data_IF_974866963856
#
_entry.id   IF_974866963856
#
_cell.length_a   1.000
_cell.length_b   1.000
_cell.length_c   1.000
_cell.angle_alpha   90.00
_cell.angle_beta   90.00
_cell.angle_gamma   90.00
#
_symmetry.space_group_name_H-M   'P 1'
#
loop_
_entity.id
_entity.type
_entity.pdbx_description
1 polymer ?
#
# COMPACT_ATOMS: atom_id res chain seq x y z
N UNK A 1 34.32 -44.06 4.50
CA UNK A 1 33.69 -43.21 3.26
C UNK A 1 32.40 -42.88 2.94
N UNK A 2 32.11 -44.18 2.41
CA UNK A 2 30.12 -44.16 2.26
C UNK A 2 29.72 -43.84 3.88
N UNK A 3 29.77 -44.10 4.76
CA UNK A 3 29.12 -43.81 6.16
C UNK A 3 29.24 -42.60 6.33
N UNK A 4 30.87 -42.13 6.16
CA UNK A 4 30.75 -40.66 6.82
C UNK A 4 30.12 -39.44 5.64
N UNK A 5 29.82 -39.35 4.42
CA UNK A 5 29.57 -39.08 3.30
C UNK A 5 27.82 -38.95 3.90
N UNK A 6 27.39 -40.28 4.35
CA UNK A 6 25.88 -40.35 4.84
C UNK A 6 25.57 -39.71 5.64
N UNK A 7 26.63 -39.60 6.87
CA UNK A 7 26.12 -38.70 7.94
C UNK A 7 26.70 -37.16 7.63
N UNK A 8 27.64 -36.82 6.77
CA UNK A 8 27.79 -35.48 6.27
C UNK A 8 26.54 -34.62 5.84
N UNK A 9 25.42 -35.55 5.07
CA UNK A 9 24.98 -35.20 4.58
C UNK A 9 23.64 -35.35 5.08
N UNK A 10 23.39 -36.25 6.37
CA UNK A 10 22.68 -35.92 7.05
C UNK A 10 22.28 -35.16 7.99
N UNK A 11 23.67 -34.43 8.50
CA UNK A 11 23.32 -33.28 9.12
C UNK A 11 23.47 -31.77 7.93
N UNK A 12 24.17 -31.72 7.28
CA UNK A 12 23.15 -30.89 6.44
C UNK A 12 21.86 -30.66 6.08
N UNK A 13 20.81 -31.95 5.86
CA UNK A 13 19.86 -31.96 6.34
C UNK A 13 19.43 -31.47 7.06
N UNK A 14 19.53 -31.84 8.54
CA UNK A 14 19.16 -31.39 9.60
C UNK A 14 18.99 -29.58 9.56
N UNK A 15 20.61 -29.45 9.42
CA UNK A 15 20.80 -27.79 9.43
C UNK A 15 20.21 -27.18 8.67
N UNK A 16 19.86 -27.57 7.31
CA UNK A 16 18.89 -27.18 6.27
C UNK A 16 17.35 -26.74 7.19
N UNK A 17 16.77 -27.96 7.56
CA UNK A 17 15.59 -28.02 8.08
C UNK A 17 15.33 -26.69 9.28
N UNK A 18 16.53 -26.70 10.10
CA UNK A 18 16.33 -25.89 11.10
C UNK A 18 16.58 -24.74 10.67
N UNK A 19 17.18 -24.61 9.44
CA UNK A 19 16.87 -22.65 8.92
C UNK A 19 15.92 -22.54 8.46
N UNK A 20 14.62 -23.32 7.75
CA UNK A 20 13.76 -23.24 7.23
C UNK A 20 12.51 -23.11 8.51
N UNK A 21 12.95 -24.02 9.43
CA UNK A 21 11.87 -23.68 10.55
C UNK A 21 11.87 -22.23 10.95
N UNK A 22 13.43 -22.12 11.24
CA UNK A 22 13.81 -20.65 11.64
C UNK A 22 12.81 -19.23 10.83
N UNK A 23 13.21 -19.67 10.17
CA UNK A 23 13.02 -18.25 8.60
C UNK A 23 11.72 -18.80 8.46
N UNK A 24 10.56 -19.62 8.77
CA UNK A 24 9.19 -19.53 8.76
C UNK A 24 8.48 -19.02 10.26
N UNK A 25 9.28 -19.12 11.06
CA UNK A 25 8.80 -18.14 12.33
C UNK A 25 9.40 -16.80 12.78
N UNK A 26 10.06 -16.59 12.20
CA UNK A 26 10.50 -15.20 11.91
C UNK A 26 9.52 -14.34 10.28
N UNK A 27 9.53 -15.07 9.25
CA UNK A 27 8.48 -14.81 8.31
C UNK A 27 6.75 -14.53 9.22
N UNK A 28 6.39 -15.38 10.09
CA UNK A 28 4.93 -15.02 10.50
C UNK A 28 5.02 -14.04 11.52
N UNK A 29 5.90 -14.84 12.56
CA UNK A 29 5.85 -14.06 14.59
C UNK A 29 6.69 -12.37 14.18
N UNK A 30 7.43 -12.00 13.29
CA UNK A 30 8.07 -10.88 13.69
C UNK A 30 7.31 -9.96 11.84
N UNK A 31 8.27 -10.72 10.80
CA UNK A 31 7.26 -9.41 9.74
C UNK A 31 6.46 -9.75 9.82
N UNK A 32 5.45 -10.91 9.31
CA UNK A 32 4.08 -10.53 9.09
C UNK A 32 3.21 -9.83 10.04
N UNK A 33 3.24 -10.00 11.65
CA UNK A 33 2.73 -9.28 12.41
C UNK A 33 2.85 -7.78 12.24
N UNK A 34 4.36 -7.32 11.90
CA UNK A 34 4.84 -6.08 11.76
C UNK A 34 3.98 -5.20 10.36
N UNK A 35 3.83 -5.90 9.81
CA UNK A 35 3.64 -5.14 8.06
C UNK A 35 2.63 -4.72 8.36
N UNK A 36 1.48 -6.21 8.76
CA UNK A 36 -0.11 -6.24 9.12
C UNK A 36 -0.81 -5.01 9.71
N UNK A 37 0.65 -4.65 11.14
CA UNK A 37 0.43 -3.50 11.80
C UNK A 37 0.37 -2.48 11.26
N UNK A 38 1.47 -2.33 10.13
CA UNK A 38 1.95 -0.69 9.72
C UNK A 38 0.92 -0.38 8.52
N UNK A 39 0.33 -1.76 8.12
CA UNK A 39 -0.59 -1.68 6.82
C UNK A 39 -2.00 -1.28 7.29
N UNK A 40 -2.46 -1.57 8.31
CA UNK A 40 -3.44 -1.04 9.14
C UNK A 40 -3.40 0.32 9.90
N UNK A 41 -2.03 0.57 10.30
CA UNK A 41 -1.98 2.13 10.84
C UNK A 41 -2.08 3.18 9.36
N UNK A 42 -1.33 2.66 8.66
CA UNK A 42 -1.58 3.26 7.07
C UNK A 42 -2.88 3.49 6.72
N UNK A 43 -3.51 2.85 6.61
CA UNK A 43 -4.78 2.52 6.20
C UNK A 43 -5.45 3.61 6.56
N UNK A 44 -5.97 3.88 7.97
CA UNK A 44 -5.96 4.81 9.34
C UNK A 44 -5.64 6.03 8.92
N UNK A 45 -4.49 5.87 8.22
CA UNK A 45 -4.06 7.37 8.21
C UNK A 45 -4.88 8.07 6.80
N UNK A 46 -4.71 6.78 5.97
CA UNK A 46 -5.09 7.36 4.39
C UNK A 46 -7.13 7.16 4.03
N UNK A 47 -7.68 6.82 5.27
CA UNK A 47 -8.93 7.38 5.75
C UNK A 47 -9.63 8.56 5.83
N UNK A 48 -8.00 9.43 6.30
CA UNK A 48 -8.48 10.65 6.27
C UNK A 48 -8.50 11.60 4.11
N UNK A 49 -7.72 10.95 3.75
CA UNK A 49 -7.80 11.45 2.33
C UNK A 49 -8.85 10.58 1.45
N UNK A 50 -8.62 9.85 1.80
CA UNK A 50 -10.10 8.59 0.67
C UNK A 50 -10.72 7.25 1.51
N UNK A 51 -12.01 7.82 1.24
CA UNK A 51 -13.45 6.79 1.66
C UNK A 51 -13.03 5.56 1.28
N UNK A 52 -12.50 4.85 1.95
CA UNK A 52 -12.35 3.48 1.72
C UNK A 52 -13.70 2.48 2.36
N UNK A 53 -14.63 2.00 1.55
CA UNK A 53 -15.60 1.25 2.06
C UNK A 53 -15.47 -0.13 3.16
N UNK A 54 -15.91 0.15 4.16
CA UNK A 54 -15.70 -0.84 5.40
C UNK A 54 -15.35 -2.47 4.76
N UNK A 55 -15.88 -2.62 3.88
CA UNK A 55 -16.77 -4.03 3.10
C UNK A 55 -15.36 -4.50 2.09
N UNK A 56 -14.49 -3.61 1.66
CA UNK A 56 -13.72 -3.49 0.59
C UNK A 56 -12.37 -4.03 0.95
N UNK A 57 -11.89 -5.52 0.96
CA UNK A 57 -10.49 -5.69 1.32
C UNK A 57 -9.35 -5.50 -0.01
N UNK A 58 -8.72 -4.80 0.57
CA UNK A 58 -7.43 -4.93 -0.51
C UNK A 58 -7.67 -5.84 -1.81
N UNK A 59 -7.54 -5.62 -3.33
CA UNK A 59 -7.33 -6.33 -3.96
C UNK A 59 -6.25 -7.13 -4.37
N UNK A 60 -5.23 -6.45 -3.82
CA UNK A 60 -3.51 -6.81 -3.46
C UNK A 60 -3.06 -5.87 -2.64
N UNK A 61 -2.21 -7.00 -1.94
CA UNK A 61 -1.05 -6.51 -0.93
C UNK A 61 0.61 -7.40 -0.78
N UNK A 62 1.26 -6.39 -1.58
CA UNK A 62 2.65 -6.53 -1.70
C UNK A 62 3.50 -5.61 -0.67
N UNK A 63 4.53 -5.83 -1.42
CA UNK A 63 5.78 -5.79 -0.13
C UNK A 63 6.06 -4.32 -0.63
N UNK A 64 5.83 -3.69 -1.62
CA UNK A 64 5.56 -2.16 -2.27
C UNK A 64 4.62 -1.09 -1.64
N UNK A 65 3.67 -1.92 -2.49
CA UNK A 65 2.20 -1.29 -2.39
C UNK A 65 1.08 -2.28 -1.63
N UNK A 66 0.02 -2.04 -1.37
CA UNK A 66 -1.13 -2.25 -1.44
C UNK A 66 -2.52 -1.45 -2.70
N UNK A 67 -3.16 -2.51 -2.94
CA UNK A 67 -3.98 -1.86 -3.86
C UNK A 67 -5.80 -2.26 -3.12
N UNK A 68 -6.27 -1.18 -3.42
CA UNK A 68 -7.46 -1.20 -3.18
C UNK A 68 -8.87 -0.80 -4.37
N UNK A 69 -9.37 -1.72 -4.94
CA UNK A 69 -10.45 -1.56 -5.92
C UNK A 69 -11.68 -1.40 -5.48
N UNK A 70 -13.21 -0.94 -6.07
CA UNK A 70 -14.05 -0.84 -5.37
C UNK A 70 -15.27 0.02 -6.94
N UNK A 71 -16.22 -0.13 -6.63
CA UNK A 71 -17.09 0.31 -8.06
C UNK A 71 -17.80 1.51 -6.74
N UNK A 72 -18.32 2.48 -7.54
CA UNK A 72 -18.95 3.53 -7.02
C UNK A 72 -20.15 3.81 -8.06
N UNK A 73 -21.44 4.41 -7.51
CA UNK A 73 -22.48 4.70 -8.19
C UNK A 73 -22.61 5.98 -8.40
N UNK A 74 -23.08 6.96 -9.34
CA UNK A 74 -23.09 8.06 -9.55
C UNK A 74 -24.76 8.40 -8.69
N UNK A 75 -24.84 9.83 -8.70
CA UNK A 75 -26.06 10.03 -8.41
C UNK A 75 -27.02 9.97 -9.80
N UNK A 76 -26.95 9.18 -10.68
CA UNK A 76 -27.67 9.25 -11.84
C UNK A 76 -27.73 7.52 -12.50
N UNK A 77 -27.31 6.91 -11.10
CA UNK A 77 -27.11 5.30 -11.68
C UNK A 77 -26.34 4.45 -12.42
N UNK A 78 -25.03 5.44 -12.94
CA UNK A 78 -23.77 5.11 -13.21
C UNK A 78 -22.99 4.40 -12.47
N UNK A 79 -21.87 3.37 -12.69
CA UNK A 79 -21.43 2.41 -12.06
C UNK A 79 -20.00 3.19 -12.75
N UNK A 80 -19.15 3.50 -11.95
CA UNK A 80 -17.62 3.69 -12.12
C UNK A 80 -16.40 2.70 -10.96
N UNK A 81 -15.92 2.56 -11.59
CA UNK A 81 -14.72 1.43 -10.47
C UNK A 81 -13.67 2.82 -10.46
N UNK A 82 -13.32 2.30 -9.29
CA UNK A 82 -12.38 3.24 -8.26
C UNK A 82 -11.07 2.59 -8.05
N UNK A 83 -10.05 3.01 -8.30
CA UNK A 83 -8.56 2.15 -7.87
C UNK A 83 -8.09 3.43 -6.27
N UNK A 84 -7.35 2.61 -5.65
CA UNK A 84 -6.96 3.09 -4.50
C UNK A 84 -5.50 2.69 -4.57
N UNK A 85 -4.55 3.22 -4.52
CA UNK A 85 -2.94 2.52 -4.28
C UNK A 85 -2.24 3.51 -3.26
N UNK A 86 -1.38 2.65 -2.27
CA UNK A 86 -0.69 3.42 -1.57
C UNK A 86 0.81 2.06 -1.00
N UNK A 87 1.53 3.11 -1.27
CA UNK A 87 2.82 2.74 -0.77
C UNK A 87 2.89 2.07 0.82
N UNK A 88 3.62 1.01 1.21
CA UNK A 88 3.25 0.61 2.74
C UNK A 88 5.12 1.06 3.05
N UNK A 89 5.65 1.79 2.54
CA UNK A 89 7.03 1.77 2.80
C UNK A 89 7.90 1.11 4.03
N UNK A 90 7.71 -0.33 3.83
CA UNK A 90 8.35 -1.53 4.40
C UNK A 90 10.26 -1.03 3.96
N UNK A 91 10.01 -0.80 2.75
CA UNK A 91 11.80 -0.91 2.71
C UNK A 91 12.60 0.56 3.24
N UNK A 92 13.49 0.07 3.80
CA UNK A 92 14.45 0.96 4.62
C UNK A 92 14.39 2.38 3.65
N UNK A 93 15.02 2.31 1.98
CA UNK A 93 15.28 3.25 1.32
C UNK A 93 14.37 4.13 1.12
N UNK A 94 13.05 3.85 1.10
CA UNK A 94 12.01 4.96 0.68
C UNK A 94 11.75 5.37 1.83
N UNK A 95 12.02 6.58 1.37
CA UNK A 95 11.98 7.88 2.39
C UNK A 95 10.26 8.74 2.13
N UNK A 96 9.57 8.22 0.59
CA UNK A 96 8.14 8.65 0.76
C UNK A 96 7.22 7.75 0.28
N UNK A 97 5.76 8.05 1.16
CA UNK A 97 5.10 7.30 0.98
C UNK A 97 3.84 7.88 -0.08
N UNK A 98 3.52 7.10 -1.48
CA UNK A 98 2.59 7.98 -2.24
C UNK A 98 1.67 7.15 -1.84
N UNK A 99 0.02 7.95 -2.17
CA UNK A 99 -1.01 7.64 -2.50
C UNK A 99 -1.93 8.08 -3.14
N UNK A 100 -2.62 7.32 -4.02
CA UNK A 100 -2.91 7.27 -5.59
C UNK A 100 -4.49 6.75 -5.57
N UNK A 101 -4.92 8.22 -5.89
CA UNK A 101 -6.73 7.90 -5.85
C UNK A 101 -6.92 7.68 -8.11
N UNK A 102 -7.06 7.05 -8.74
CA UNK A 102 -7.60 6.80 -9.81
C UNK A 102 -8.85 6.11 -10.50
N UNK A 103 -9.51 6.42 -11.72
CA UNK A 103 -10.15 5.84 -12.25
C UNK A 103 -9.40 4.25 -13.22
N UNK A 104 -10.39 3.39 -13.06
CA UNK A 104 -9.87 2.33 -14.52
C UNK A 104 -9.15 2.94 -15.53
N UNK A 105 -8.66 2.28 -16.62
CA UNK A 105 -7.90 2.87 -17.26
C UNK A 105 -9.06 2.84 -18.84
N UNK A 106 -8.85 4.02 -19.64
CA UNK A 106 -10.40 4.04 -20.61
C UNK A 106 -11.67 4.29 -19.71
N UNK A 107 -11.94 4.59 -18.63
CA UNK A 107 -12.82 4.88 -17.82
C UNK A 107 -13.57 6.33 -18.49
N UNK A 108 -14.65 6.46 -18.28
CA UNK A 108 -15.45 7.70 -18.18
C UNK A 108 -15.01 8.76 -17.45
N UNK A 109 -14.12 9.40 -17.53
CA UNK A 109 -13.67 10.63 -16.50
C UNK A 109 -14.71 11.53 -15.94
N UNK A 110 -15.90 11.53 -16.99
CA UNK A 110 -16.71 12.24 -16.34
C UNK A 110 -17.39 11.41 -14.95
N UNK A 111 -17.85 10.55 -14.85
CA UNK A 111 -18.21 9.81 -13.97
C UNK A 111 -17.14 9.45 -12.87
N UNK A 112 -15.73 9.55 -13.12
CA UNK A 112 -15.11 9.87 -12.22
C UNK A 112 -15.23 11.07 -11.24
N UNK A 113 -15.20 12.02 -11.84
CA UNK A 113 -15.33 13.46 -11.31
C UNK A 113 -16.79 13.58 -10.51
N UNK A 114 -17.75 12.80 -11.37
CA UNK A 114 -19.04 12.95 -10.08
C UNK A 114 -18.93 12.35 -8.75
N UNK A 115 -18.20 11.22 -9.04
CA UNK A 115 -17.81 10.12 -7.11
C UNK A 115 -16.80 10.83 -6.44
N UNK A 116 -16.10 11.81 -7.17
CA UNK A 116 -15.02 12.45 -6.54
C UNK A 116 -15.11 12.73 -4.83
N UNK A 117 -16.59 13.48 -4.62
CA UNK A 117 -17.10 14.02 -3.46
C UNK A 117 -17.40 13.41 -2.55
N UNK A 118 -17.89 11.71 -3.18
CA UNK A 118 -18.30 10.35 -2.49
C UNK A 118 -17.04 10.15 -1.57
N UNK A 119 -15.81 9.85 -2.69
CA UNK A 119 -14.83 9.19 -2.41
C UNK A 119 -13.63 9.66 -2.05
N UNK A 120 -13.46 11.48 -1.89
CA UNK A 120 -12.14 11.80 -1.54
C UNK A 120 -12.83 12.50 0.01
N UNK A 121 -12.32 12.30 1.16
CA UNK A 121 -12.39 12.83 2.16
C UNK A 121 -12.02 14.35 2.74
N UNK A 122 -10.71 14.48 2.31
CA UNK A 122 -9.40 15.91 2.09
C UNK A 122 -10.13 16.93 1.61
N UNK A 123 -11.15 18.00 2.04
CA UNK A 123 -11.55 18.97 1.32
C UNK A 123 -10.44 19.80 0.73
N UNK A 124 -9.36 19.98 0.97
CA UNK A 124 -8.20 20.85 -0.05
C UNK A 124 -8.00 20.07 -1.66
N UNK A 125 -7.26 18.49 -1.39
CA UNK A 125 -7.86 17.80 -2.53
C UNK A 125 -9.02 17.88 -3.04
N UNK A 126 -10.19 17.71 -2.82
CA UNK A 126 -11.37 18.06 -3.33
C UNK A 126 -11.95 19.20 -3.99
N UNK A 127 -11.49 19.97 -3.43
CA UNK A 127 -11.57 21.45 -3.92
C UNK A 127 -10.40 21.24 -5.11
N UNK A 128 -9.22 21.46 -5.07
CA UNK A 128 -8.28 21.56 -6.23
C UNK A 128 -8.55 20.73 -7.09
N UNK A 129 -8.90 19.31 -6.85
CA UNK A 129 -9.59 18.10 -7.94
C UNK A 129 -10.59 19.24 -8.95
N UNK A 130 -12.16 20.00 -8.27
CA UNK A 130 -12.87 20.46 -8.71
C UNK A 130 -12.66 21.91 -9.34
N UNK A 131 -11.10 22.54 -8.95
CA UNK A 131 -11.33 24.22 -9.32
C UNK A 131 -9.77 23.80 -9.81
N UNK A 132 -9.32 22.93 -10.72
CA UNK A 132 -7.73 23.19 -11.45
C UNK A 132 -7.36 24.27 -11.30
N UNK A 133 -7.86 25.28 -12.36
CA UNK A 133 -7.13 26.86 -12.51
C UNK A 133 -6.68 27.33 -11.50
N UNK A 134 -7.17 27.37 -9.66
CA UNK A 134 -7.47 27.77 -8.57
C UNK A 134 -6.44 26.59 -7.96
N UNK A 135 -6.18 25.35 -8.30
CA UNK A 135 -5.43 24.36 -7.40
C UNK A 135 -4.89 24.84 -6.36
N UNK A 136 -5.02 24.35 -4.97
CA UNK A 136 -3.98 24.48 -4.01
C UNK A 136 -3.44 23.13 -3.78
N UNK A 137 -2.46 23.13 -4.45
CA UNK A 137 -1.39 21.83 -4.65
C UNK A 137 -0.37 21.58 -3.66
N UNK A 138 -0.75 22.86 -2.25
CA UNK A 138 0.51 22.97 -1.64
C UNK A 138 0.45 21.69 -0.44
N UNK A 139 1.52 21.46 0.59
CA UNK A 139 1.37 20.76 1.43
C UNK A 139 0.54 21.07 2.40
N UNK A 140 -0.46 20.33 3.41
CA UNK A 140 -1.33 20.23 3.96
C UNK A 140 -0.96 19.60 5.49
N UNK A 141 -1.03 19.81 6.81
CA UNK A 141 -0.32 19.92 7.61
C UNK A 141 -1.41 18.99 8.71
N UNK A 142 -2.79 19.47 8.84
CA UNK A 142 -3.65 18.78 9.29
C UNK A 142 -3.91 17.03 8.63
N UNK A 143 -3.86 16.85 7.31
CA UNK A 143 -3.69 15.45 7.06
C UNK A 143 -2.46 15.33 6.82
N UNK A 144 -1.20 15.89 6.71
CA UNK A 144 0.01 15.24 6.65
C UNK A 144 0.87 15.51 5.38
N UNK A 145 0.53 15.28 4.38
CA UNK A 145 1.07 15.09 2.65
C UNK A 145 2.11 16.96 2.77
N UNK A 146 3.00 16.23 2.12
CA UNK A 146 3.88 17.35 1.59
C UNK A 146 3.56 18.19 0.38
N UNK A 147 2.92 17.63 -0.83
CA UNK A 147 2.26 18.10 -2.22
C UNK A 147 0.84 17.02 -2.48
N UNK A 148 0.03 17.50 -3.14
CA UNK A 148 -0.42 16.95 -4.00
C UNK A 148 -0.21 17.14 -5.74
N UNK A 149 -0.49 15.93 -6.35
CA UNK A 149 -0.46 16.03 -8.05
C UNK A 149 -2.11 15.32 -8.12
N UNK A 150 -2.69 16.36 -9.30
CA UNK A 150 -3.48 16.34 -9.89
C UNK A 150 -3.39 15.87 -11.82
N UNK A 151 -4.04 14.89 -11.99
CA UNK A 151 -3.87 14.36 -13.87
C UNK A 151 -5.44 14.81 -14.24
N UNK A 152 -5.14 16.04 -14.78
CA UNK A 152 -6.37 15.72 -15.86
C UNK A 152 -6.30 15.19 -16.73
N UNK A 153 -7.90 14.81 -17.59
CA UNK A 153 -7.76 14.25 -19.48
C UNK A 153 -6.86 15.09 -20.30
N UNK A 154 -6.56 14.41 -20.75
CA UNK A 154 -5.33 15.20 -22.06
C UNK A 154 -6.24 16.05 -23.13
N UNK A 155 -6.29 17.58 -22.77
CA UNK A 155 -7.02 18.48 -23.42
C UNK A 155 -8.46 18.99 -22.23
N UNK A 156 -8.24 18.68 -21.30
CA UNK A 156 -9.69 18.60 -20.75
C UNK A 156 -9.17 19.01 -19.24
N UNK A 157 -9.09 20.39 -18.77
CA UNK A 157 -8.43 20.35 -17.31
C UNK A 157 -9.76 20.56 -16.23
N UNK A 158 -10.80 20.04 -16.95
CA UNK A 158 -12.36 20.19 -15.86
C UNK A 158 -12.51 18.88 -15.43
N UNK A 159 -11.97 18.10 -15.67
CA UNK A 159 -11.72 16.29 -16.03
C UNK A 159 -10.62 15.84 -15.41
N UNK A 160 -10.92 15.16 -13.94
CA UNK A 160 -9.62 14.43 -13.54
C UNK A 160 -9.47 13.07 -13.66
N UNK A 161 -8.48 12.25 -13.93
CA UNK A 161 -8.38 10.95 -14.14
C UNK A 161 -7.54 10.49 -13.02
N UNK A 162 -6.71 10.90 -11.91
CA UNK A 162 -5.97 10.44 -11.15
C UNK A 162 -5.63 11.87 -9.89
N UNK A 163 -5.38 11.43 -9.04
CA UNK A 163 -5.09 12.46 -7.84
C UNK A 163 -3.96 11.69 -7.18
N UNK A 164 -2.91 12.03 -6.93
CA UNK A 164 -1.94 11.43 -5.56
C UNK A 164 -1.13 12.43 -4.73
N UNK A 165 -1.20 11.89 -3.49
CA UNK A 165 -0.58 12.67 -2.23
C UNK A 165 0.36 11.57 -1.97
N UNK A 166 1.53 12.62 -1.82
CA UNK A 166 3.28 12.74 -1.03
C UNK A 166 3.24 12.75 0.22
N UNK A 167 3.39 11.75 0.89
CA UNK A 167 4.17 12.29 1.82
C UNK A 167 5.33 11.96 2.66
N UNK A 168 6.02 12.73 3.73
CA UNK A 168 7.27 12.17 4.38
C UNK A 168 6.73 10.70 5.00
N UNK A 169 7.79 9.64 4.79
CA UNK A 169 7.62 8.09 5.50
C UNK A 169 7.79 8.67 7.18
N UNK A 170 9.00 9.52 7.50
CA UNK A 170 8.89 9.93 9.05
C UNK A 170 7.75 10.70 9.60
N UNK A 171 6.48 11.17 8.64
CA UNK A 171 5.82 11.85 9.37
C UNK A 171 4.52 11.09 9.33
N UNK A 172 4.36 10.25 7.81
CA UNK A 172 2.77 8.86 7.81
C UNK A 172 3.11 8.01 9.10
N UNK A 173 4.53 7.54 9.20
CA UNK A 173 4.81 6.96 10.25
C UNK A 173 4.65 7.08 11.45
N UNK A 174 4.44 8.32 12.10
CA UNK A 174 4.74 8.79 13.37
C UNK A 174 3.99 8.30 14.50
N UNK A 175 4.46 7.00 15.35
CA UNK A 175 3.74 6.26 16.20
C UNK A 175 4.41 4.79 15.66
N UNK A 176 4.64 4.77 14.32
CA UNK A 176 5.08 2.93 13.82
C UNK A 176 7.05 2.81 14.11
N UNK A 177 7.76 4.12 14.51
CA UNK A 177 9.09 3.82 14.38
C UNK A 177 9.60 2.61 14.72
N UNK A 178 9.21 2.03 15.69
CA UNK A 178 9.43 0.56 16.19
C UNK A 178 9.12 -0.15 15.29
N UNK A 179 8.15 -0.19 15.08
CA UNK A 179 7.43 -1.23 13.93
C UNK A 179 8.86 -1.69 12.92
N UNK A 180 9.22 0.14 12.03
CA UNK A 180 9.82 -0.17 10.84
C UNK A 180 10.99 -0.05 11.51
N UNK A 181 11.90 -0.11 12.74
CA UNK A 181 12.80 -0.50 12.89
C UNK A 181 13.02 -1.78 13.11
N UNK A 182 12.03 -2.11 13.22
CA UNK A 182 11.92 -4.13 13.34
C UNK A 182 12.12 -4.53 12.04
N UNK A 183 11.66 -4.05 11.20
CA UNK A 183 12.21 -4.10 9.70
C UNK A 183 13.11 -4.16 8.77
N UNK A 184 14.06 -3.11 9.79
CA UNK A 184 15.21 -2.21 9.25
C UNK A 184 16.80 -3.18 9.71
N UNK A 185 15.92 -4.12 10.68
CA UNK A 185 16.94 -5.39 11.38
C UNK A 185 17.16 -6.23 10.50
N UNK A 186 16.56 -6.51 9.16
CA UNK A 186 16.86 -7.25 7.94
C UNK A 186 17.42 -6.67 7.06
N UNK A 187 18.57 -7.35 6.04
CA UNK A 187 18.67 -6.66 5.03
C UNK A 187 17.30 -6.43 4.02
N UNK A 188 17.37 -5.60 2.90
CA UNK A 188 16.25 -5.64 2.68
C UNK A 188 16.01 -6.94 1.63
N UNK A 189 16.94 -7.50 0.37
CA UNK A 189 16.40 -8.87 0.30
C UNK A 189 16.39 -9.72 1.05
N UNK A 190 16.59 -10.00 1.99
CA UNK A 190 16.15 -11.18 3.19
C UNK A 190 14.41 -10.39 3.40
N UNK A 191 14.81 -9.68 4.07
CA UNK A 191 13.09 -9.16 4.36
C UNK A 191 11.81 -9.07 3.18
N UNK A 192 12.41 -9.12 1.91
CA UNK A 192 11.35 -8.81 0.90
C UNK A 192 11.27 -10.97 0.67
N UNK A 193 12.47 -11.55 0.71
CA UNK A 193 12.23 -13.28 0.83
C UNK A 193 11.02 -13.77 2.45
N UNK A 194 11.34 -13.19 3.23
CA UNK A 194 10.84 -13.68 4.67
C UNK A 194 9.41 -12.97 4.42
N UNK A 195 8.78 -11.89 3.73
CA UNK A 195 7.63 -11.38 3.53
C UNK A 195 7.04 -12.02 2.05
N UNK A 196 7.84 -12.62 1.34
CA UNK A 196 7.23 -13.26 0.08
C UNK A 196 7.11 -15.06 0.47
N UNK A 197 7.41 -15.67 1.68
CA UNK A 197 7.59 -16.70 2.07
C UNK A 197 6.59 -16.57 3.00
N UNK A 198 5.80 -16.18 3.78
CA UNK A 198 4.71 -15.92 4.46
C UNK A 198 3.53 -16.28 3.27
N UNK A 199 3.21 -15.25 2.18
CA UNK A 199 2.20 -15.32 1.44
C UNK A 199 2.46 -16.95 0.43
N UNK A 200 3.38 -17.28 0.23
CA UNK A 200 3.14 -18.51 -0.25
C UNK A 200 3.21 -19.43 0.66
N UNK A 201 2.96 -19.47 2.41
CA UNK A 201 3.19 -20.57 2.74
C UNK A 201 1.29 -20.64 3.14
N UNK A 202 0.48 -19.16 3.45
CA UNK A 202 -0.97 -18.98 3.20
C UNK A 202 -1.22 -19.58 1.94
N UNK A 203 -0.81 -19.43 0.42
CA UNK A 203 -1.49 -19.64 -0.74
C UNK A 203 -1.34 -21.03 0.00
N UNK A 204 -0.58 -22.10 -0.03
CA UNK A 204 -0.69 -22.96 -0.10
C UNK A 204 -1.66 -23.82 1.01
N UNK A 205 -1.66 -23.63 1.84
CA UNK A 205 -2.61 -23.80 2.77
C UNK A 205 -4.53 -23.48 3.24
N UNK A 206 -3.99 -22.28 2.34
CA UNK A 206 -5.58 -21.92 2.03
C UNK A 206 -6.23 -22.27 0.87
N UNK A 207 -4.99 -23.09 -0.07
CA UNK A 207 -5.86 -23.53 -1.08
C UNK A 207 -7.14 -24.76 -0.98
#
# INVERSE_FOLDING_TARGET
>A
MKKFILLLLAVIVVVLVLVVVTAEIISFKIIKKTTDQINKDLNQNFQKIVRIPAVVPPSYRGYYQTIYNWEMETPQNEVIKVIFIHDTGFSKSQKTITATLTMEPNADASLFNKVLPAVISDNQALSSAQHFEDANLSANSEIGYKKISLEPVEGDATRMTKITWEFDKSQIAKGDEDLYSRLNNFPEPLLEILYSLQQFTIRIFSG
#
